data_IF_647434236771
#
_entry.id   IF_647434236771
#
_cell.length_a   1.000
_cell.length_b   1.000
_cell.length_c   1.000
_cell.angle_alpha   90.00
_cell.angle_beta   90.00
_cell.angle_gamma   90.00
#
_symmetry.space_group_name_H-M   'P 1'
#
loop_
_entity.id
_entity.type
_entity.pdbx_description
1 polymer ?
#
# COMPACT_ATOMS: atom_id res chain seq x y z
N UNK A 1 15.55 -9.08 -1.90
CA UNK A 1 15.78 -8.04 -1.20
C UNK A 1 16.20 -9.00 -0.21
N UNK A 2 15.28 -9.86 0.66
CA UNK A 2 16.28 -11.17 2.35
C UNK A 2 16.87 -11.67 1.40
N UNK A 3 17.38 -12.16 -0.14
CA UNK A 3 18.09 -13.12 -0.29
C UNK A 3 19.22 -12.25 -0.76
N UNK A 4 19.54 -10.78 -1.06
CA UNK A 4 20.38 -9.69 -1.04
C UNK A 4 20.90 -9.04 -0.26
N UNK A 5 20.38 -10.07 1.29
CA UNK A 5 21.19 -9.63 2.68
C UNK A 5 20.71 -8.27 3.53
N UNK A 6 19.34 -7.72 2.78
CA UNK A 6 18.48 -6.56 2.99
C UNK A 6 16.98 -7.41 4.13
N UNK A 7 17.25 -7.27 4.86
CA UNK A 7 15.95 -7.38 5.95
C UNK A 7 15.02 -6.12 6.05
N UNK A 8 14.12 -6.36 5.32
CA UNK A 8 12.56 -5.27 5.71
C UNK A 8 12.37 -5.10 7.03
N UNK A 9 12.12 -4.00 7.77
CA UNK A 9 11.46 -4.03 8.93
C UNK A 9 10.43 -3.15 8.75
N UNK A 10 9.94 -2.20 7.86
CA UNK A 10 8.95 -1.35 7.61
C UNK A 10 8.87 -1.25 6.38
N UNK A 11 7.34 -1.21 5.97
CA UNK A 11 6.50 -0.47 4.67
C UNK A 11 5.91 0.81 4.98
N UNK A 12 6.08 1.54 3.73
CA UNK A 12 5.37 2.69 3.41
C UNK A 12 4.02 2.72 2.65
N UNK A 13 2.91 3.45 3.05
CA UNK A 13 2.06 3.13 2.19
C UNK A 13 2.56 3.39 0.40
N UNK A 14 1.71 3.02 -0.46
CA UNK A 14 1.76 3.12 -1.92
C UNK A 14 1.11 4.03 -2.55
N UNK A 15 1.79 5.31 -3.21
CA UNK A 15 1.58 6.27 -3.54
C UNK A 15 1.62 6.19 -5.13
N UNK A 16 0.25 6.35 -5.87
CA UNK A 16 0.31 6.75 -7.31
C UNK A 16 0.59 8.24 -7.57
N UNK A 17 1.27 8.71 -8.75
CA UNK A 17 1.08 10.22 -8.70
C UNK A 17 1.29 10.52 -10.11
N UNK A 18 1.13 11.55 -11.01
CA UNK A 18 1.91 12.11 -12.34
C UNK A 18 3.00 12.55 -11.73
N UNK A 19 3.87 11.78 -13.04
CA UNK A 19 4.89 12.32 -13.78
C UNK A 19 5.52 13.83 -13.44
N UNK A 20 6.66 14.08 -13.00
CA UNK A 20 7.32 15.10 -12.52
C UNK A 20 7.87 15.31 -13.64
N UNK A 21 8.83 15.06 -14.54
CA UNK A 21 9.38 15.78 -15.69
C UNK A 21 8.96 15.25 -16.98
N UNK A 22 9.22 13.83 -17.41
CA UNK A 22 8.58 13.48 -19.09
C UNK A 22 7.17 12.89 -18.47
N UNK A 23 5.81 14.09 -18.87
CA UNK A 23 4.60 14.09 -18.63
C UNK A 23 3.99 13.16 -19.26
N UNK A 24 4.28 12.70 -20.73
CA UNK A 24 3.53 11.98 -21.64
C UNK A 24 4.27 10.33 -21.35
N UNK A 25 3.72 9.82 -19.96
CA UNK A 25 4.02 8.37 -19.44
C UNK A 25 3.27 8.18 -18.49
N UNK A 26 3.07 7.02 -18.27
CA UNK A 26 2.44 6.41 -16.87
C UNK A 26 2.86 6.61 -16.06
N UNK A 27 1.43 6.65 -15.11
CA UNK A 27 1.98 7.10 -13.30
C UNK A 27 2.71 6.85 -12.89
N UNK A 28 3.16 7.10 -11.90
CA UNK A 28 4.35 6.47 -11.03
C UNK A 28 3.90 5.78 -9.61
N UNK A 29 4.20 4.61 -9.23
CA UNK A 29 4.25 4.07 -8.23
C UNK A 29 5.16 4.61 -7.12
N UNK A 30 4.65 4.76 -6.56
CA UNK A 30 6.07 5.51 -5.47
C UNK A 30 6.24 4.78 -3.86
N UNK A 31 6.96 4.55 -3.24
CA UNK A 31 6.95 3.74 -1.96
C UNK A 31 8.28 3.98 -0.91
N UNK A 32 8.55 3.66 -0.29
CA UNK A 32 9.64 3.73 0.53
C UNK A 32 9.47 2.70 1.71
N UNK A 33 11.02 2.22 2.25
CA UNK A 33 10.77 0.87 2.97
C UNK A 33 11.95 1.61 3.87
N UNK A 34 11.65 0.98 5.09
CA UNK A 34 13.21 0.84 6.35
C UNK A 34 13.45 -0.78 6.35
N UNK A 35 14.50 -0.72 6.17
CA UNK A 35 15.54 -1.99 6.55
C UNK A 35 16.94 -2.29 7.08
N UNK A 36 17.72 -2.86 7.78
CA UNK A 36 18.48 -3.55 8.24
C UNK A 36 19.40 -4.22 7.29
N UNK A 37 20.85 -4.05 7.02
CA UNK A 37 21.47 -4.80 6.14
C UNK A 37 23.16 -4.80 6.95
N UNK A 38 23.85 -5.93 6.28
CA UNK A 38 25.26 -6.02 6.81
C UNK A 38 25.96 -5.28 5.65
N UNK A 39 25.24 -5.24 4.21
CA UNK A 39 25.80 -4.69 3.27
C UNK A 39 26.42 -3.06 3.69
N UNK A 40 27.77 -2.92 3.31
CA UNK A 40 28.06 -1.19 3.02
C UNK A 40 27.67 -0.16 2.22
N UNK A 41 27.06 0.83 2.48
CA UNK A 41 26.82 1.59 1.40
C UNK A 41 26.86 1.51 0.29
N UNK A 42 27.95 1.43 -0.54
CA UNK A 42 28.39 1.12 -2.23
C UNK A 42 28.15 -0.57 -1.90
N UNK A 43 27.93 -1.44 -0.92
CA UNK A 43 27.78 -2.56 -1.75
C UNK A 43 25.95 -2.49 -1.66
N UNK A 44 25.10 -2.12 -0.52
CA UNK A 44 23.79 -1.80 -0.78
C UNK A 44 23.80 -1.50 -1.81
N UNK A 45 23.94 -0.32 -2.76
CA UNK A 45 23.96 0.16 -4.15
C UNK A 45 23.73 -0.88 -5.28
N UNK A 46 25.21 -1.68 -5.09
CA UNK A 46 25.10 -2.77 -6.11
C UNK A 46 24.26 -3.31 -6.25
N UNK A 47 23.60 -4.23 -4.76
CA UNK A 47 22.70 -4.83 -4.56
C UNK A 47 21.21 -4.28 -5.25
N UNK A 48 21.03 -3.15 -4.82
CA UNK A 48 19.91 -2.48 -5.75
C UNK A 48 19.98 -2.35 -7.18
N UNK A 49 21.29 -1.86 -7.96
CA UNK A 49 21.33 -1.76 -9.29
C UNK A 49 21.42 -3.44 -9.39
N UNK A 50 21.48 -4.58 -9.09
CA UNK A 50 21.39 -5.48 -9.12
C UNK A 50 20.00 -5.80 -9.56
N UNK A 51 19.02 -6.00 -8.32
CA UNK A 51 17.55 -5.87 -8.23
C UNK A 51 16.93 -5.22 -9.36
N UNK A 52 17.18 -4.14 -9.35
CA UNK A 52 16.60 -3.24 -11.13
C UNK A 52 16.61 -3.79 -12.38
N UNK A 53 17.83 -4.37 -12.73
CA UNK A 53 18.59 -5.02 -13.85
C UNK A 53 17.71 -6.56 -13.67
N UNK A 54 17.78 -7.80 -12.75
CA UNK A 54 17.10 -8.53 -12.48
C UNK A 54 15.68 -8.25 -12.94
N UNK A 55 14.61 -7.41 -12.48
CA UNK A 55 13.01 -6.97 -12.98
C UNK A 55 13.07 -6.45 -14.01
N UNK A 56 14.45 -6.53 -15.31
CA UNK A 56 14.15 -6.22 -16.26
C UNK A 56 14.57 -4.68 -16.52
N UNK A 57 14.80 -3.62 -15.61
CA UNK A 57 15.37 -2.27 -15.90
C UNK A 57 16.20 -2.44 -17.08
N UNK A 58 16.09 -2.06 -18.48
CA UNK A 58 17.85 -1.23 -19.36
C UNK A 58 17.79 -0.04 -19.25
N UNK A 59 18.45 0.35 -20.09
CA UNK A 59 19.15 1.71 -20.75
C UNK A 59 17.95 2.61 -21.45
N UNK A 60 17.25 3.13 -20.53
CA UNK A 60 16.09 3.91 -21.07
C UNK A 60 16.67 5.67 -21.10
N UNK A 61 15.42 6.45 -21.54
CA UNK A 61 15.33 8.07 -21.99
C UNK A 61 15.90 8.30 -20.29
N UNK A 62 16.55 9.33 -19.75
CA UNK A 62 16.78 9.93 -18.23
C UNK A 62 15.36 10.57 -18.21
N UNK A 63 14.48 9.95 -17.01
CA UNK A 63 12.88 10.29 -16.66
C UNK A 63 11.99 9.52 -17.21
N UNK A 64 12.57 8.62 -18.39
CA UNK A 64 11.32 7.99 -18.78
C UNK A 64 10.73 6.70 -18.05
N UNK A 65 10.04 5.87 -17.96
CA UNK A 65 9.48 4.96 -17.29
C UNK A 65 10.70 4.24 -17.47
N UNK A 66 10.27 3.55 -16.25
CA UNK A 66 10.89 1.97 -16.13
C UNK A 66 10.30 1.54 -15.15
N UNK A 67 10.16 -0.14 -15.01
CA UNK A 67 10.08 -1.19 -13.66
C UNK A 67 9.89 -1.17 -13.05
N UNK A 68 11.09 -0.43 -12.38
CA UNK A 68 11.51 0.12 -11.01
C UNK A 68 12.83 0.68 -10.87
N UNK A 69 12.78 1.59 -9.91
CA UNK A 69 13.78 2.39 -9.21
C UNK A 69 14.19 2.57 -7.86
N UNK A 70 14.92 2.09 -7.63
CA UNK A 70 15.88 1.64 -6.07
C UNK A 70 16.87 2.60 -5.43
N UNK A 71 16.23 3.51 -4.73
CA UNK A 71 16.98 5.07 -4.30
C UNK A 71 18.08 4.38 -2.84
N UNK A 72 19.08 4.65 -2.35
CA UNK A 72 19.01 4.69 -1.66
C UNK A 72 19.34 6.39 -0.45
N UNK A 73 18.17 6.51 -0.09
CA UNK A 73 17.37 8.05 0.60
C UNK A 73 18.60 7.94 2.02
N UNK A 74 18.77 7.11 2.80
CA UNK A 74 19.30 7.52 4.16
C UNK A 74 20.36 5.82 4.61
N UNK A 75 20.90 6.20 4.79
CA UNK A 75 21.71 4.99 5.58
C UNK A 75 22.63 5.14 6.76
N UNK A 76 21.43 4.58 7.82
CA UNK A 76 21.89 5.19 9.25
C UNK A 76 22.04 6.31 9.86
N UNK A 77 23.37 6.41 10.26
CA UNK A 77 23.56 8.12 10.97
C UNK A 77 24.71 8.56 9.78
N UNK A 78 25.12 8.14 8.59
CA UNK A 78 26.09 8.42 7.45
C UNK A 78 25.78 9.26 6.97
N UNK A 79 26.63 10.19 6.16
CA UNK A 79 26.35 11.57 5.29
C UNK A 79 28.01 11.04 4.34
N UNK A 80 27.86 10.67 2.64
CA UNK A 80 28.49 9.74 2.30
C UNK A 80 28.17 10.86 0.92
N UNK A 81 29.34 11.44 0.47
CA UNK A 81 29.70 11.68 -0.86
C UNK A 81 30.54 10.85 -1.21
N UNK A 82 30.60 10.68 -2.70
CA UNK A 82 31.09 10.43 -3.78
C UNK A 82 30.70 10.22 -5.22
N UNK A 83 31.64 9.87 -6.40
CA UNK A 83 31.17 9.66 -7.58
C UNK A 83 29.93 9.09 -8.10
N UNK A 84 29.30 8.08 -7.49
CA UNK A 84 28.38 7.21 -7.63
C UNK A 84 26.76 6.98 -6.69
N UNK A 85 28.07 7.70 -5.12
CA UNK A 85 26.40 7.85 -4.11
C UNK A 85 26.58 8.70 -3.27
N UNK A 86 25.22 9.66 -3.24
CA UNK A 86 24.81 10.53 -1.96
C UNK A 86 24.04 10.17 -1.29
N UNK A 87 24.28 10.33 0.01
CA UNK A 87 23.47 10.29 1.11
C UNK A 87 23.76 11.13 1.93
N UNK A 88 22.45 11.71 2.55
CA UNK A 88 21.22 11.37 2.20
C UNK A 88 20.84 11.86 0.89
N UNK A 89 19.97 11.15 -0.09
CA UNK A 89 19.64 11.37 -1.44
C UNK A 89 18.91 13.22 -1.98
N UNK A 90 19.89 13.27 -2.33
CA UNK A 90 19.92 15.24 -2.78
C UNK A 90 18.35 15.60 -2.75
N UNK A 91 17.62 14.89 -3.40
CA UNK A 91 16.73 14.99 -4.10
C UNK A 91 15.42 14.68 -3.40
N UNK A 92 15.38 14.68 -1.69
CA UNK A 92 14.81 14.15 -1.14
C UNK A 92 13.68 15.29 -0.83
N UNK A 93 14.17 16.53 -0.70
CA UNK A 93 13.69 18.08 -0.29
C UNK A 93 12.73 18.49 -1.15
N UNK A 94 12.76 18.17 -1.87
CA UNK A 94 12.01 18.62 -3.60
C UNK A 94 10.84 17.65 -4.06
N UNK A 95 10.48 16.69 -3.45
CA UNK A 95 9.52 15.65 -3.92
C UNK A 95 8.84 15.12 -2.97
N UNK A 96 7.77 15.60 -3.32
CA UNK A 96 6.22 15.40 -2.35
C UNK A 96 6.03 13.58 -2.34
N UNK A 97 6.23 13.03 -3.15
CA UNK A 97 6.37 11.24 -3.34
C UNK A 97 7.68 10.86 -2.92
N UNK A 98 8.61 11.36 -2.18
CA UNK A 98 9.70 10.47 -1.52
C UNK A 98 9.28 10.84 0.16
N UNK A 99 9.19 12.29 0.50
CA UNK A 99 8.57 12.57 1.64
C UNK A 99 7.70 11.75 2.24
N UNK A 100 6.06 11.84 1.53
CA UNK A 100 4.93 11.23 2.17
C UNK A 100 5.18 9.71 2.68
N UNK A 101 5.76 8.89 1.76
CA UNK A 101 6.00 7.68 2.08
C UNK A 101 7.41 7.46 3.42
N UNK A 102 8.40 8.35 3.39
CA UNK A 102 9.18 8.92 4.28
C UNK A 102 8.19 9.00 5.63
N UNK A 103 7.49 9.96 6.03
CA UNK A 103 6.86 9.91 7.15
C UNK A 103 5.84 9.13 7.61
N UNK A 104 5.35 8.05 6.46
CA UNK A 104 4.63 6.83 7.08
C UNK A 104 5.72 5.80 7.73
N UNK A 105 6.96 5.80 7.25
CA UNK A 105 7.92 4.84 8.05
C UNK A 105 8.69 5.27 9.21
N UNK A 106 8.31 6.38 9.38
CA UNK A 106 8.73 7.66 10.97
C UNK A 106 7.46 7.09 11.62
N UNK A 107 6.07 6.95 11.97
CA UNK A 107 4.89 7.04 13.02
C UNK A 107 5.12 7.53 13.73
N UNK A 108 4.11 7.26 14.83
CA UNK A 108 4.33 8.33 16.43
C UNK A 108 5.30 7.57 17.04
N UNK A 109 5.81 6.53 16.82
CA UNK A 109 6.92 6.15 17.94
C UNK A 109 8.61 6.64 17.23
N UNK A 110 8.87 8.06 18.03
CA UNK A 110 9.60 9.14 17.87
C UNK A 110 10.76 8.24 18.76
N UNK A 111 11.19 7.42 19.20
CA UNK A 111 12.76 6.64 19.81
C UNK A 111 13.19 5.81 18.87
N UNK A 112 14.48 6.86 18.20
CA UNK A 112 15.60 6.00 17.98
C UNK A 112 16.60 7.24 17.24
N UNK A 113 17.81 7.36 17.52
CA UNK A 113 18.70 8.24 17.43
C UNK A 113 18.99 8.04 15.82
N UNK A 114 18.74 7.39 15.12
CA UNK A 114 18.24 7.04 13.64
C UNK A 114 17.65 8.23 13.21
N UNK A 115 16.10 8.60 13.20
CA UNK A 115 15.54 9.94 13.11
C UNK A 115 15.89 11.00 13.57
N UNK A 116 16.13 11.22 15.16
CA UNK A 116 17.12 12.49 15.26
C UNK A 116 18.69 12.41 13.99
N UNK A 117 18.85 11.72 14.08
CA UNK A 117 20.21 11.96 13.17
C UNK A 117 19.94 12.14 11.20
N UNK A 118 18.62 11.79 11.21
CA UNK A 118 18.32 12.00 9.66
C UNK A 118 17.83 13.65 9.56
N UNK A 119 17.38 14.17 10.61
CA UNK A 119 16.84 15.41 10.80
C UNK A 119 17.92 16.58 11.27
N UNK A 120 19.39 15.91 11.70
CA UNK A 120 20.34 15.96 11.78
C UNK A 120 21.36 16.50 10.57
N UNK A 121 20.60 15.75 9.37
CA UNK A 121 21.15 16.27 8.36
C UNK A 121 20.59 16.60 6.72
N UNK A 122 19.47 17.53 7.54
CA UNK A 122 18.68 18.31 6.35
C UNK A 122 19.75 19.41 6.48
N UNK A 123 19.40 20.62 5.74
CA UNK A 123 20.47 21.54 5.26
C UNK A 123 19.97 22.87 5.77
N UNK A 124 18.70 23.00 5.85
CA UNK A 124 17.79 23.64 6.59
C UNK A 124 17.41 23.08 8.24
N UNK A 125 17.34 23.51 9.27
CA UNK A 125 16.88 22.91 10.61
C UNK A 125 15.57 22.61 11.25
N UNK A 126 14.37 22.35 9.51
CA UNK A 126 13.44 21.56 9.66
C UNK A 126 13.67 20.20 9.78
N UNK A 127 12.26 19.59 10.74
CA UNK A 127 11.69 18.27 10.34
C UNK A 127 11.87 18.04 9.18
N UNK A 128 11.38 16.50 9.17
CA UNK A 128 11.27 15.99 7.84
C UNK A 128 9.49 16.33 8.02
N UNK A 129 9.06 16.33 9.21
CA UNK A 129 7.64 16.75 9.28
C UNK A 129 7.44 17.69 8.79
N UNK A 130 7.75 19.43 9.21
CA UNK A 130 7.91 20.12 8.88
C UNK A 130 8.09 20.67 6.93
N UNK A 131 9.08 19.48 6.83
CA UNK A 131 9.43 19.43 5.15
C UNK A 131 8.10 19.34 4.45
N UNK A 132 7.53 18.49 5.05
CA UNK A 132 5.96 17.48 4.48
C UNK A 132 5.00 18.93 4.43
N UNK A 133 4.95 19.50 5.58
CA UNK A 133 3.88 20.20 5.81
C UNK A 133 4.20 21.61 4.68
N UNK A 134 5.48 22.06 4.54
CA UNK A 134 5.94 23.06 3.72
C UNK A 134 5.59 22.75 2.26
N UNK A 135 5.82 21.50 1.67
CA UNK A 135 5.54 20.58 0.53
C UNK A 135 4.04 20.66 0.34
N UNK A 136 3.43 21.05 0.97
CA UNK A 136 1.61 20.92 0.97
C UNK A 136 1.18 19.79 2.02
N UNK A 137 1.86 18.72 2.35
CA UNK A 137 1.38 17.99 3.68
C UNK A 137 0.25 17.41 3.50
N UNK A 138 -0.50 16.70 3.95
CA UNK A 138 -1.78 15.44 3.92
C UNK A 138 -2.97 16.66 2.78
N UNK A 139 -2.82 17.53 2.88
CA UNK A 139 -3.49 18.48 1.87
C UNK A 139 -3.23 17.94 -0.03
N UNK A 140 -2.06 17.31 -0.17
CA UNK A 140 -1.51 16.63 -1.29
C UNK A 140 -2.07 14.93 -1.72
N UNK A 141 -2.88 14.47 -0.57
CA UNK A 141 -2.82 13.51 -0.99
C UNK A 141 -4.29 13.33 -0.97
N UNK A 142 -5.09 12.79 -2.56
CA UNK A 142 -6.08 13.23 -2.46
C UNK A 142 -6.96 13.71 -3.73
N UNK A 143 -7.46 14.89 -3.81
CA UNK A 143 -8.29 14.83 -4.92
C UNK A 143 -7.37 15.43 -6.27
N UNK A 144 -6.68 16.42 -5.92
CA UNK A 144 -5.32 17.04 -6.92
C UNK A 144 -4.26 16.76 -7.20
N UNK A 145 -3.90 15.67 -6.25
CA UNK A 145 -2.37 14.96 -5.92
C UNK A 145 -2.31 13.98 -5.77
N UNK A 146 -1.73 13.05 -5.33
CA UNK A 146 -0.82 12.16 -4.88
C UNK A 146 -2.17 10.90 -3.85
N UNK A 147 -2.02 9.87 -4.54
CA UNK A 147 -3.22 9.18 -4.14
C UNK A 147 -2.52 7.91 -3.18
N UNK A 148 -2.70 7.55 -2.10
CA UNK A 148 -2.29 6.44 -1.07
C UNK A 148 -3.57 5.61 -2.36
N UNK A 149 -2.54 4.65 -2.48
CA UNK A 149 -3.40 3.02 -3.18
C UNK A 149 -2.61 1.42 -3.12
N UNK A 150 -3.82 1.05 -2.56
CA UNK A 150 -3.77 -0.86 -2.54
C UNK A 150 -4.03 -1.49 -4.06
N UNK A 151 -3.10 -2.48 -3.93
CA UNK A 151 -3.09 -2.92 -5.07
C UNK A 151 -3.81 -4.13 -4.61
N UNK A 152 -5.50 -4.48 -5.30
CA UNK A 152 -6.23 -5.22 -5.11
C UNK A 152 -6.49 -5.68 -6.41
N UNK A 153 -6.51 -7.14 -6.56
CA UNK A 153 -6.44 -8.35 -7.32
C UNK A 153 -5.98 -7.59 -8.84
N UNK A 154 -6.20 -6.75 -10.12
CA UNK A 154 -5.75 -6.29 -10.94
C UNK A 154 -5.95 -4.89 -10.91
N UNK A 155 -6.64 -4.49 -10.29
CA UNK A 155 -6.52 -2.75 -10.16
C UNK A 155 -6.07 -1.93 -8.99
N UNK A 156 -5.58 -0.89 -8.75
CA UNK A 156 -4.94 -0.17 -7.87
C UNK A 156 -6.20 0.69 -7.42
N UNK A 157 -6.75 0.40 -5.86
CA UNK A 157 -7.84 1.00 -5.05
C UNK A 157 -7.32 2.69 -4.56
N UNK A 158 -7.86 2.98 -4.80
CA UNK A 158 -7.42 4.75 -3.75
C UNK A 158 -8.86 4.32 -3.07
N UNK A 159 -7.55 4.96 -1.89
CA UNK A 159 -8.47 4.98 -0.42
C UNK A 159 -7.98 6.40 0.24
N UNK A 160 -7.40 7.34 -0.22
CA UNK A 160 -7.12 8.40 0.10
C UNK A 160 -8.68 9.63 0.08
N UNK A 161 -9.05 9.27 -0.89
CA UNK A 161 -10.26 10.30 -0.82
C UNK A 161 -11.53 9.84 0.54
N UNK A 162 -11.74 8.97 0.35
CA UNK A 162 -13.19 8.53 1.32
C UNK A 162 -12.82 6.89 1.81
N UNK A 163 -13.40 6.98 3.53
CA UNK A 163 -13.61 5.63 4.01
C UNK A 163 -14.44 4.79 3.15
N UNK A 164 -14.01 3.87 2.69
CA UNK A 164 -14.79 3.13 2.33
C UNK A 164 -15.75 2.10 3.30
N UNK A 165 -17.01 1.53 2.83
CA UNK A 165 -18.24 0.78 3.19
C UNK A 165 -17.97 0.06 3.05
N UNK A 166 -17.89 -1.57 4.27
CA UNK A 166 -17.72 -2.92 4.01
C UNK A 166 -18.80 -3.09 4.50
N UNK A 167 -19.83 -3.98 3.71
CA UNK A 167 -21.34 -4.60 3.78
C UNK A 167 -20.69 -6.14 4.51
N UNK A 168 -21.05 -6.52 5.66
CA UNK A 168 -20.82 -8.07 6.10
C UNK A 168 -21.97 -8.79 5.55
N UNK A 169 -22.19 -10.03 5.16
CA UNK A 169 -22.63 -10.91 4.55
C UNK A 169 -22.74 -12.23 5.28
N UNK A 170 -23.07 -12.85 6.22
CA UNK A 170 -23.00 -13.73 7.33
C UNK A 170 -23.70 -14.68 6.91
N UNK A 171 -23.55 -15.65 6.19
CA UNK A 171 -23.87 -17.26 5.53
C UNK A 171 -24.28 -17.97 6.38
N UNK A 172 -24.27 -17.67 7.66
CA UNK A 172 -24.80 -18.37 8.49
C UNK A 172 -26.10 -18.83 9.30
N UNK A 173 -26.59 -20.33 9.02
CA UNK A 173 -27.78 -20.35 9.53
C UNK A 173 -28.25 -19.58 10.81
N UNK A 174 -27.57 -19.62 11.73
CA UNK A 174 -27.46 -18.66 13.39
C UNK A 174 -27.54 -17.27 13.30
N UNK A 175 -27.32 -16.45 12.70
CA UNK A 175 -27.15 -15.31 12.15
C UNK A 175 -28.32 -13.90 13.12
N UNK A 176 -27.72 -14.26 14.78
CA UNK A 176 -28.62 -12.99 15.63
C UNK A 176 -29.10 -12.21 15.51
N UNK A 177 -28.99 -11.21 13.69
CA UNK A 177 -29.48 -10.19 12.85
C UNK A 177 -30.55 -10.39 12.05
N UNK A 178 -30.34 -11.82 11.92
CA UNK A 178 -30.65 -11.61 10.03
C UNK A 178 -31.91 -13.15 9.79
N UNK A 179 -32.31 -13.72 11.01
CA UNK A 179 -32.70 -14.54 11.44
C UNK A 179 -33.50 -16.28 10.41
N UNK A 180 -31.95 -16.20 9.66
CA UNK A 180 -31.77 -17.39 8.71
C UNK A 180 -32.15 -17.33 7.35
N UNK A 181 -32.31 -15.86 7.05
CA UNK A 181 -33.43 -15.24 5.82
C UNK A 181 -32.08 -15.66 4.87
N UNK A 182 -30.56 -16.45 4.50
CA UNK A 182 -29.91 -16.52 3.54
C UNK A 182 -29.22 -17.29 3.31
N UNK A 183 -30.42 -18.85 3.36
CA UNK A 183 -29.91 -20.13 3.51
C UNK A 183 -29.68 -20.05 2.10
N UNK A 184 -30.62 -19.81 0.67
CA UNK A 184 -30.10 -19.76 -0.72
C UNK A 184 -29.49 -18.72 -1.05
N UNK A 185 -28.55 -18.94 -2.37
CA UNK A 185 -27.88 -18.31 -3.01
C UNK A 185 -28.65 -17.34 -3.57
N UNK A 186 -29.78 -17.50 -4.30
CA UNK A 186 -30.16 -16.40 -4.59
C UNK A 186 -30.23 -14.99 -3.51
N UNK A 187 -31.27 -15.74 -2.17
CA UNK A 187 -31.25 -14.38 -1.43
C UNK A 187 -30.21 -13.71 -0.70
N UNK A 188 -28.69 -14.63 -0.63
CA UNK A 188 -27.52 -13.97 -0.48
C UNK A 188 -27.60 -12.49 -1.50
N UNK A 189 -27.67 -13.51 -2.83
CA UNK A 189 -27.35 -12.47 -4.50
C UNK A 189 -28.27 -11.01 -4.03
N UNK A 190 -29.52 -11.19 -3.67
CA UNK A 190 -30.46 -10.42 -3.61
C UNK A 190 -29.79 -8.93 -2.48
N UNK A 191 -29.55 -9.79 -1.20
CA UNK A 191 -28.64 -8.66 -0.43
C UNK A 191 -27.64 -8.14 -0.55
N UNK A 192 -26.80 -9.09 -1.50
CA UNK A 192 -25.63 -8.00 -2.00
C UNK A 192 -25.83 -7.59 -2.75
N UNK A 193 -26.68 -7.55 -3.94
CA UNK A 193 -27.52 -6.13 -4.43
C UNK A 193 -27.79 -5.27 -4.08
N UNK A 194 -28.45 -5.42 -2.90
CA UNK A 194 -28.84 -4.05 -1.92
C UNK A 194 -27.85 -3.73 -0.98
N UNK A 195 -27.10 -4.04 -0.75
CA UNK A 195 -25.93 -3.62 -0.28
C UNK A 195 -25.06 -2.55 -0.92
N UNK A 196 -24.57 -2.98 -1.95
CA UNK A 196 -23.99 -2.14 -3.26
C UNK A 196 -24.88 -1.23 -3.82
N UNK A 197 -26.29 -1.39 -3.63
CA UNK A 197 -27.24 -0.19 -4.04
C UNK A 197 -27.48 1.02 -3.01
N UNK A 198 -27.11 0.87 -1.95
CA UNK A 198 -27.06 1.41 -1.06
C UNK A 198 -25.61 2.14 -0.43
N UNK A 199 -24.39 1.56 -1.35
CA UNK A 199 -23.17 2.21 -1.44
C UNK A 199 -22.19 1.60 -0.89
N UNK A 200 -21.73 0.16 -0.66
CA UNK A 200 -21.12 -0.38 -0.15
C UNK A 200 -20.10 -0.56 -1.21
N UNK A 201 -18.90 -0.60 -0.77
CA UNK A 201 -17.88 -0.48 -1.87
C UNK A 201 -17.10 -2.07 -1.76
N UNK A 202 -17.50 -2.43 -0.59
CA UNK A 202 -16.88 -4.00 -0.41
C UNK A 202 -17.87 -4.94 0.54
N UNK A 203 -17.96 -6.38 0.13
CA UNK A 203 -19.18 -7.06 0.78
C UNK A 203 -17.76 -7.99 1.63
N UNK A 204 -18.15 -8.36 2.84
CA UNK A 204 -16.95 -9.39 3.68
C UNK A 204 -18.12 -10.56 3.60
N UNK A 205 -17.75 -11.56 3.35
CA UNK A 205 -18.50 -12.97 3.36
C UNK A 205 -17.86 -14.09 4.80
N UNK A 206 -18.82 -14.19 5.87
CA UNK A 206 -18.75 -14.92 6.95
C UNK A 206 -19.41 -15.95 6.52
N UNK A 207 -18.73 -17.31 6.41
CA UNK A 207 -19.72 -18.63 6.71
C UNK A 207 -19.33 -19.47 7.80
N UNK A 208 -18.51 -19.00 8.51
CA UNK A 208 -18.08 -19.48 10.30
C UNK A 208 -18.73 -18.26 11.43
N UNK A 209 -19.22 -18.28 12.31
CA UNK A 209 -19.89 -17.50 13.31
C UNK A 209 -18.32 -17.24 14.20
N UNK A 210 -18.01 -16.23 14.49
CA UNK A 210 -16.85 -15.63 15.54
C UNK A 210 -17.67 -15.27 16.83
N UNK A 211 -18.63 -15.62 16.94
CA UNK A 211 -19.65 -15.07 18.36
C UNK A 211 -19.05 -15.69 19.77
N UNK A 212 -18.65 -15.63 21.06
CA UNK A 212 -18.67 -16.09 22.02
C UNK A 212 -19.78 -17.65 22.35
N UNK A 213 -19.02 -19.01 22.38
CA UNK A 213 -19.19 -19.76 22.24
C UNK A 213 -19.76 -20.60 21.17
N UNK A 214 -19.45 -19.93 19.85
CA UNK A 214 -20.09 -20.55 18.48
C UNK A 214 -19.23 -21.80 18.50
N UNK A 215 -20.10 -22.40 18.20
CA UNK A 215 -19.06 -23.88 17.58
C UNK A 215 -18.70 -23.91 16.08
N UNK A 216 -17.22 -24.72 15.92
CA UNK A 216 -16.51 -24.38 14.78
C UNK A 216 -17.32 -25.08 13.73
N UNK A 217 -17.29 -24.95 12.56
CA UNK A 217 -17.71 -25.72 11.54
C UNK A 217 -16.29 -26.50 11.24
N UNK A 218 -16.24 -27.58 9.96
CA UNK A 218 -15.24 -27.89 8.88
C UNK A 218 -14.91 -26.89 7.88
N UNK A 219 -13.53 -27.11 7.65
CA UNK A 219 -13.23 -26.70 6.55
C UNK A 219 -14.19 -26.62 5.25
N UNK A 220 -14.86 -27.75 4.81
CA UNK A 220 -15.34 -28.39 3.99
C UNK A 220 -17.15 -27.68 3.39
N UNK A 221 -17.42 -27.53 5.17
CA UNK A 221 -18.58 -26.68 5.49
C UNK A 221 -18.65 -25.52 5.32
N UNK A 222 -17.93 -25.13 5.53
CA UNK A 222 -17.49 -23.09 5.58
C UNK A 222 -17.24 -23.13 4.08
N UNK A 223 -16.46 -23.73 3.03
CA UNK A 223 -16.39 -23.54 1.91
C UNK A 223 -17.84 -24.43 1.03
N UNK A 224 -18.01 -25.39 1.39
CA UNK A 224 -19.51 -25.43 0.79
C UNK A 224 -20.89 -24.55 1.01
N UNK A 225 -20.54 -22.99 2.24
CA UNK A 225 -21.86 -22.43 2.24
C UNK A 225 -20.91 -21.39 1.15
N UNK A 226 -19.39 -20.74 0.99
CA UNK A 226 -19.38 -20.03 0.87
C UNK A 226 -19.09 -19.76 -0.84
N UNK A 227 -18.65 -20.57 -1.55
CA UNK A 227 -18.24 -20.84 -2.86
C UNK A 227 -19.92 -20.67 -3.81
N UNK A 228 -20.79 -21.26 -3.48
CA UNK A 228 -21.71 -21.10 -4.36
C UNK A 228 -22.16 -19.42 -4.50
N UNK A 229 -21.81 -18.98 -3.37
CA UNK A 229 -22.63 -17.17 -3.26
C UNK A 229 -21.52 -16.80 -4.12
N UNK A 230 -20.25 -16.67 -3.92
CA UNK A 230 -19.14 -15.98 -4.52
C UNK A 230 -19.36 -16.43 -5.84
N UNK A 231 -19.29 -17.72 -6.67
CA UNK A 231 -19.38 -17.57 -7.72
C UNK A 231 -20.96 -17.22 -8.17
N UNK A 232 -21.77 -16.90 -8.04
CA UNK A 232 -23.26 -16.62 -8.08
C UNK A 232 -22.99 -14.61 -7.81
N UNK A 233 -22.51 -14.24 -6.74
CA UNK A 233 -21.96 -12.89 -6.98
C UNK A 233 -21.39 -12.36 -8.21
N UNK A 234 -19.83 -13.01 -8.13
CA UNK A 234 -19.40 -12.85 -9.17
C UNK A 234 -19.49 -12.45 -10.45
N UNK A 235 -20.90 -12.80 -10.47
CA UNK A 235 -21.51 -12.97 -11.92
C UNK A 235 -22.26 -11.78 -12.33
N UNK A 236 -23.22 -11.19 -11.09
CA UNK A 236 -23.96 -10.11 -11.30
C UNK A 236 -23.17 -8.78 -11.80
N UNK A 237 -23.79 -7.49 -12.35
CA UNK A 237 -23.07 -6.28 -12.98
C UNK A 237 -22.56 -5.67 -11.90
N UNK A 238 -23.61 -5.39 -11.17
CA UNK A 238 -23.48 -4.42 -9.78
C UNK A 238 -21.94 -4.64 -9.35
N UNK A 239 -21.72 -5.89 -9.26
CA UNK A 239 -20.36 -6.53 -8.71
C UNK A 239 -19.35 -6.31 -9.17
N UNK A 240 -18.88 -5.74 -10.30
CA UNK A 240 -18.06 -5.19 -11.35
C UNK A 240 -17.12 -4.36 -10.55
N UNK A 241 -15.93 -4.47 -10.21
CA UNK A 241 -14.70 -3.33 -9.77
C UNK A 241 -15.29 -3.31 -7.87
N UNK A 242 -16.29 -4.04 -7.43
CA UNK A 242 -16.07 -4.25 -6.14
C UNK A 242 -15.14 -5.10 -5.54
N UNK A 243 -15.13 -4.94 -4.70
CA UNK A 243 -14.22 -6.08 -3.76
C UNK A 243 -15.19 -6.89 -2.88
N UNK A 244 -15.12 -8.43 -3.15
CA UNK A 244 -15.85 -9.09 -2.70
C UNK A 244 -14.87 -10.49 -1.89
#
# INVERSE_FOLDING_TARGET
MKQSGIQITRHACLYETAPAYVTDQPQFLNSAVRGVTKLGPHELLRALKKIEKDMGRTNGIRYGPRPIDLDILFYGKFKIHSEILDVPHERIWERPFVVAPLIDLLGSDIDNDTVASWHSFSKHSSDLFELWEKLGGESLVGRNGMKRVLPVGNHLQDWSLKTSLMGILNLTPDSFSDGGKYISVEAAVSQVRLMLSEGADMIDFGAQSTRPNASKISVEEELDRLIPVIEAVTKIPEAEGKLL
#
